data_IF_695277931088
#
_entry.id   IF_695277931088
#
_cell.length_a   1.000
_cell.length_b   1.000
_cell.length_c   1.000
_cell.angle_alpha   90.00
_cell.angle_beta   90.00
_cell.angle_gamma   90.00
#
_symmetry.space_group_name_H-M   'P 1'
#
loop_
_entity.id
_entity.type
_entity.pdbx_description
1 polymer ?
#
# COMPACT_ATOMS: atom_id res chain seq x y z
N UNK A 1 22.33 -21.41 -12.65
CA UNK A 1 21.44 -21.02 -11.46
C UNK A 1 20.81 -19.94 -11.71
N UNK A 2 19.68 -19.32 -11.41
CA UNK A 2 18.99 -17.93 -11.45
C UNK A 2 19.68 -17.36 -10.14
N UNK A 3 20.82 -16.91 -10.02
CA UNK A 3 21.63 -15.40 -9.40
C UNK A 3 20.21 -14.85 -8.70
N UNK A 4 19.59 -14.46 -7.60
CA UNK A 4 18.48 -13.41 -6.95
C UNK A 4 18.95 -12.48 -7.12
N UNK A 5 18.30 -12.09 -6.18
CA UNK A 5 18.99 -10.43 -6.14
C UNK A 5 19.93 -10.41 -4.82
N UNK A 6 20.82 -9.18 -4.44
CA UNK A 6 21.63 -9.13 -3.64
C UNK A 6 20.45 -8.36 -2.38
N UNK A 7 20.65 -8.84 -1.46
CA UNK A 7 19.51 -8.49 0.13
C UNK A 7 20.90 -7.69 0.68
N UNK A 8 21.09 -6.86 0.39
CA UNK A 8 21.69 -5.66 1.47
C UNK A 8 21.75 -5.57 2.52
N UNK A 9 22.18 -5.12 3.92
CA UNK A 9 22.14 -4.79 5.06
C UNK A 9 21.13 -3.23 5.13
N UNK A 10 20.74 -2.58 4.29
CA UNK A 10 19.98 -1.33 3.96
C UNK A 10 18.69 -1.87 4.10
N UNK A 11 18.25 -2.99 4.20
CA UNK A 11 17.03 -4.34 3.92
C UNK A 11 16.35 -4.63 5.28
N UNK A 12 17.39 -4.66 6.12
CA UNK A 12 17.12 -5.67 7.60
C UNK A 12 17.69 -4.92 9.01
N UNK A 13 18.89 -3.77 8.70
CA UNK A 13 19.56 -3.65 9.72
C UNK A 13 19.05 -2.22 10.35
N UNK A 14 18.78 -2.26 11.40
CA UNK A 14 18.16 -1.07 11.86
C UNK A 14 19.13 0.41 11.93
N UNK A 15 20.46 -0.68 12.47
CA UNK A 15 21.49 0.77 12.30
C UNK A 15 22.04 1.28 11.57
N UNK A 16 21.59 0.36 10.02
CA UNK A 16 21.83 1.31 8.69
C UNK A 16 20.92 2.04 8.45
N UNK A 17 20.15 1.55 8.55
CA UNK A 17 18.53 2.41 8.75
C UNK A 17 18.90 4.46 9.22
N UNK A 18 19.54 4.05 10.34
CA UNK A 18 19.67 5.28 11.50
C UNK A 18 20.80 6.00 10.97
N UNK A 19 21.77 5.54 10.64
CA UNK A 19 22.52 6.00 9.95
C UNK A 19 22.20 6.88 8.61
N UNK A 20 21.53 5.89 8.01
CA UNK A 20 21.10 6.45 6.56
C UNK A 20 20.14 7.53 6.97
N UNK A 21 19.45 7.85 7.86
CA UNK A 21 18.55 9.07 8.16
C UNK A 21 19.50 9.91 8.40
N UNK A 22 20.88 9.92 10.05
CA UNK A 22 21.34 10.95 10.10
C UNK A 22 22.26 11.78 8.82
N UNK A 23 22.89 10.77 7.76
CA UNK A 23 23.61 11.01 6.61
C UNK A 23 22.31 12.33 5.75
N UNK A 24 21.43 11.95 6.00
CA UNK A 24 20.41 12.73 4.93
C UNK A 24 19.41 13.85 6.34
N UNK A 25 19.67 13.98 7.38
CA UNK A 25 18.87 15.18 7.80
C UNK A 25 17.40 14.80 8.03
N UNK A 26 17.22 13.32 8.33
CA UNK A 26 16.11 12.57 8.51
C UNK A 26 15.74 12.56 9.71
N UNK A 27 14.91 13.50 10.38
CA UNK A 27 14.16 13.14 11.57
C UNK A 27 13.57 12.21 12.06
N UNK A 28 12.71 12.11 11.60
CA UNK A 28 11.77 10.50 11.71
C UNK A 28 11.83 9.92 10.16
N UNK A 29 11.42 8.44 10.53
CA UNK A 29 11.07 7.79 9.15
C UNK A 29 10.15 7.11 9.56
N UNK A 30 8.72 6.93 8.91
CA UNK A 30 7.70 6.08 8.99
C UNK A 30 8.03 4.70 7.82
N UNK A 31 8.70 3.63 8.54
CA UNK A 31 8.85 2.64 7.77
C UNK A 31 7.67 1.35 7.28
N UNK A 32 7.75 0.71 6.23
CA UNK A 32 6.80 0.15 5.82
C UNK A 32 7.51 -1.66 5.25
N UNK A 33 6.84 -2.65 5.48
CA UNK A 33 7.48 -4.02 4.91
C UNK A 33 7.60 -3.77 3.66
N UNK A 34 8.63 -4.14 2.85
CA UNK A 34 8.81 -3.82 1.20
C UNK A 34 7.71 -5.55 0.49
N UNK A 35 7.46 -4.74 -0.83
CA UNK A 35 6.94 -5.57 -1.34
C UNK A 35 7.43 -6.83 -1.55
N UNK A 36 6.97 -8.24 -1.80
CA UNK A 36 5.68 -8.34 -2.36
C UNK A 36 4.81 -8.41 -1.05
N UNK A 37 5.21 -8.00 0.19
CA UNK A 37 4.63 -8.16 1.18
C UNK A 37 4.33 -9.77 1.80
N UNK A 38 2.99 -9.73 2.23
CA UNK A 38 1.86 -11.27 2.49
C UNK A 38 1.02 -11.36 0.90
N UNK A 39 1.50 -11.06 -0.06
CA UNK A 39 0.38 -10.99 -0.67
C UNK A 39 0.70 -12.76 -1.58
N UNK A 40 1.67 -13.62 -1.15
CA UNK A 40 2.12 -14.83 -1.46
C UNK A 40 1.85 -16.02 -0.81
N UNK A 41 1.26 -15.23 0.89
CA UNK A 41 1.27 -15.97 1.16
C UNK A 41 -0.23 -16.31 1.84
N UNK A 42 -1.30 -17.33 2.43
CA UNK A 42 -2.69 -18.22 2.69
C UNK A 42 -2.97 -18.03 3.66
N UNK A 43 -3.97 -18.56 4.69
CA UNK A 43 -4.96 -18.89 5.63
C UNK A 43 -3.95 -18.53 6.68
N UNK A 44 -4.22 -19.08 7.90
CA UNK A 44 -3.55 -19.55 9.19
C UNK A 44 -2.14 -18.70 9.04
N UNK A 45 -1.36 -19.54 8.61
CA UNK A 45 0.15 -18.96 8.60
C UNK A 45 0.12 -17.26 8.18
N UNK A 46 -0.57 -16.59 6.78
CA UNK A 46 -0.82 -15.68 6.76
C UNK A 46 -0.83 -14.73 8.12
N UNK A 47 -1.85 -15.18 8.65
CA UNK A 47 -1.91 -14.18 10.26
C UNK A 47 -0.68 -14.11 11.04
N UNK A 48 -0.09 -15.53 11.47
CA UNK A 48 0.64 -15.66 12.84
C UNK A 48 2.31 -14.91 11.82
N UNK A 49 2.30 -14.50 10.76
CA UNK A 49 3.22 -14.28 9.66
C UNK A 49 3.25 -12.81 10.12
N UNK A 50 1.89 -11.97 9.68
CA UNK A 50 1.29 -10.83 10.04
C UNK A 50 1.52 -10.47 11.23
N UNK A 51 1.22 -10.94 12.46
CA UNK A 51 1.25 -10.66 13.90
C UNK A 51 3.01 -10.38 13.96
N UNK A 52 3.98 -11.64 13.83
CA UNK A 52 4.86 -11.09 14.25
C UNK A 52 5.91 -10.01 13.56
N UNK A 53 5.54 -10.15 11.99
CA UNK A 53 6.15 -8.73 11.30
C UNK A 53 6.22 -7.77 11.98
N UNK A 54 4.58 -7.10 12.31
CA UNK A 54 4.25 -6.03 12.71
C UNK A 54 3.87 -5.76 14.30
N UNK A 55 4.79 -6.67 14.82
CA UNK A 55 5.24 -6.98 16.13
C UNK A 55 6.93 -6.58 16.35
N UNK A 56 7.59 -7.04 15.48
CA UNK A 56 8.74 -6.80 15.10
C UNK A 56 8.98 -5.25 14.68
N UNK A 57 8.01 -4.91 13.85
CA UNK A 57 7.59 -3.45 13.74
C UNK A 57 7.75 -2.30 14.75
N UNK A 58 7.07 -2.72 15.75
CA UNK A 58 6.59 -2.02 16.77
C UNK A 58 7.63 -1.86 17.41
N UNK A 59 8.64 -2.94 17.85
CA UNK A 59 9.98 -3.48 18.70
C UNK A 59 11.11 -2.07 18.30
N UNK A 60 11.17 -2.29 17.21
CA UNK A 60 12.14 -1.75 16.24
C UNK A 60 12.05 -0.26 16.35
N UNK A 61 10.69 0.45 16.10
CA UNK A 61 10.60 1.45 16.23
C UNK A 61 10.19 1.79 18.22
N UNK A 62 9.87 1.17 18.90
CA UNK A 62 10.51 1.37 20.06
C UNK A 62 11.84 1.63 20.64
N UNK A 63 13.06 0.89 20.16
CA UNK A 63 14.23 0.84 20.26
C UNK A 63 14.82 1.88 19.33
N UNK A 64 14.03 2.79 18.45
CA UNK A 64 14.91 3.97 17.45
C UNK A 64 14.67 5.11 18.21
N UNK A 65 14.44 5.26 19.54
CA UNK A 65 14.49 6.66 20.70
C UNK A 65 13.33 7.80 19.79
N UNK A 66 12.01 7.19 19.46
CA UNK A 66 11.06 7.97 18.65
C UNK A 66 11.37 8.71 17.18
N UNK A 67 12.48 7.73 16.89
CA UNK A 67 12.75 8.08 15.17
C UNK A 67 11.90 6.92 14.03
N UNK A 68 11.74 5.91 14.59
CA UNK A 68 11.32 5.30 13.72
C UNK A 68 9.51 4.74 13.64
N UNK A 69 8.98 4.78 13.00
CA UNK A 69 7.38 4.21 12.88
C UNK A 69 6.99 3.45 12.26
N UNK A 70 5.86 3.16 11.65
CA UNK A 70 5.32 1.81 11.35
C UNK A 70 3.99 2.14 10.52
N UNK A 71 4.44 1.57 9.29
CA UNK A 71 3.01 1.20 8.33
C UNK A 71 2.60 -0.31 8.23
N UNK A 72 1.76 -0.93 8.83
CA UNK A 72 1.65 -2.15 9.32
C UNK A 72 1.49 -2.85 8.14
N UNK A 73 1.81 -4.27 7.53
CA UNK A 73 1.23 -5.12 6.99
C UNK A 73 -0.05 -5.90 6.97
N UNK A 74 -1.10 -6.15 6.27
CA UNK A 74 -1.91 -7.00 6.77
C UNK A 74 -1.81 -8.53 5.00
N UNK A 75 -2.99 -9.49 6.23
CA UNK A 75 -2.99 -10.67 5.16
C UNK A 75 -3.81 -10.10 4.18
N UNK A 76 -3.80 -9.89 2.94
CA UNK A 76 -5.01 -9.38 2.41
C UNK A 76 -5.88 -10.15 1.14
N UNK A 77 -4.94 -11.66 1.27
CA UNK A 77 -5.62 -12.74 1.21
C UNK A 77 -6.90 -13.86 1.84
N UNK A 78 -7.10 -12.98 2.98
CA UNK A 78 -8.06 -13.21 4.13
C UNK A 78 -8.61 -11.93 4.51
N UNK A 79 -9.71 -11.36 4.29
CA UNK A 79 -10.04 -10.55 4.42
C UNK A 79 -10.36 -10.08 5.85
N UNK A 80 -11.04 -11.38 6.71
CA UNK A 80 -11.74 -11.74 7.49
C UNK A 80 -10.34 -11.48 8.70
N UNK A 81 -9.41 -12.05 8.70
CA UNK A 81 -8.27 -12.29 9.47
C UNK A 81 -7.74 -10.51 9.22
N UNK A 82 -7.30 -10.07 8.37
CA UNK A 82 -6.91 -8.55 7.96
C UNK A 82 -7.47 -8.18 8.89
N UNK A 83 -8.87 -7.74 8.84
CA UNK A 83 -9.79 -6.73 10.06
C UNK A 83 -10.02 -7.08 11.29
N UNK A 84 -9.14 -8.43 11.79
CA UNK A 84 -8.72 -8.75 13.25
C UNK A 84 -7.60 -7.84 13.73
N UNK A 85 -6.81 -7.90 12.39
CA UNK A 85 -5.52 -7.71 12.63
C UNK A 85 -5.41 -6.28 13.35
N UNK A 86 -6.20 -5.38 11.78
CA UNK A 86 -6.77 -3.95 11.87
C UNK A 86 -6.93 -3.56 13.42
N UNK A 87 -8.13 -4.39 13.84
CA UNK A 87 -8.67 -4.17 15.10
C UNK A 87 -7.18 -4.38 16.80
N UNK A 88 -6.47 -4.96 16.20
CA UNK A 88 -5.36 -4.94 16.85
C UNK A 88 -4.10 -4.08 17.05
N UNK A 89 -3.89 -3.72 15.64
CA UNK A 89 -3.07 -2.42 15.52
C UNK A 89 -3.26 -1.27 16.19
N UNK A 90 -3.99 -1.13 16.89
CA UNK A 90 -4.48 0.13 18.16
C UNK A 90 -3.84 0.00 19.40
N UNK A 91 -3.50 -1.39 19.65
CA UNK A 91 -2.40 -1.65 20.45
C UNK A 91 -0.48 -1.45 20.81
N UNK A 92 -0.69 -1.35 19.34
CA UNK A 92 0.64 -0.92 18.85
C UNK A 92 1.19 0.68 18.39
N UNK A 93 1.05 1.40 19.50
CA UNK A 93 1.27 2.96 19.53
C UNK A 93 2.27 3.59 18.54
N UNK A 94 3.35 2.41 17.90
CA UNK A 94 4.44 3.29 16.65
C UNK A 94 3.94 3.01 15.49
N UNK A 95 2.19 2.16 15.12
CA UNK A 95 1.72 2.15 14.00
C UNK A 95 1.30 3.17 13.80
N UNK A 96 0.90 3.74 12.39
CA UNK A 96 0.28 4.90 12.03
C UNK A 96 -0.19 4.41 10.57
N UNK A 97 -0.83 3.63 10.37
CA UNK A 97 -1.01 3.14 9.06
C UNK A 97 -0.81 1.71 9.05
N UNK A 98 -1.28 1.07 7.43
CA UNK A 98 -0.92 -0.08 7.17
C UNK A 98 -0.54 0.57 5.52
N UNK A 99 0.13 -0.52 4.68
CA UNK A 99 1.19 -0.55 3.80
C UNK A 99 0.10 -1.37 2.81
N UNK A 100 -0.36 -1.37 1.84
CA UNK A 100 -1.11 -2.14 0.82
C UNK A 100 -0.66 -2.36 -0.40
N UNK A 101 -0.74 -3.44 -1.24
CA UNK A 101 -0.38 -3.58 -2.65
C UNK A 101 -1.82 -3.34 -3.25
N UNK A 102 -1.34 -3.43 -4.51
CA UNK A 102 -2.80 -3.08 -5.87
C UNK A 102 -3.85 -3.99 -5.85
N UNK A 103 -2.98 -5.23 -6.01
CA UNK A 103 -4.39 -6.33 -6.30
C UNK A 103 -5.83 -6.58 -4.73
N UNK A 104 -5.19 -6.00 -3.78
CA UNK A 104 -6.01 -6.40 -1.99
C UNK A 104 -6.36 -7.76 -2.66
N UNK A 105 -7.17 -8.29 -2.31
CA UNK A 105 -7.65 -9.99 -2.11
C UNK A 105 -7.05 -10.30 -3.36
N UNK A 106 -6.38 -10.15 -4.56
CA UNK A 106 -6.19 -10.61 -5.92
C UNK A 106 -7.21 -10.09 -7.15
N UNK A 107 -8.19 -8.91 -6.59
CA UNK A 107 -9.16 -8.40 -7.85
C UNK A 107 -8.59 -6.88 -8.04
N UNK A 108 -8.31 -6.33 -7.23
CA UNK A 108 -8.58 -4.81 -6.63
C UNK A 108 -8.98 -4.23 -5.23
N UNK A 109 -8.40 -3.13 -5.55
CA UNK A 109 -8.95 -2.77 -3.74
C UNK A 109 -10.29 -2.05 -3.71
N UNK A 110 -10.98 -1.94 -5.38
CA UNK A 110 -12.42 -1.68 -5.85
C UNK A 110 -13.56 -3.28 -5.13
N UNK A 111 -13.12 -4.46 -5.03
CA UNK A 111 -13.50 -5.42 -5.25
C UNK A 111 -14.34 -5.50 -3.98
N UNK A 112 -15.82 -5.80 -3.83
CA UNK A 112 -16.66 -6.00 -3.10
C UNK A 112 -15.82 -6.45 -1.89
N UNK A 113 -15.23 -8.07 -1.35
CA UNK A 113 -14.48 -8.42 -0.53
C UNK A 113 -13.28 -7.46 0.17
N UNK A 114 -12.89 -6.56 -0.60
CA UNK A 114 -12.28 -5.95 0.09
C UNK A 114 -12.74 -4.44 1.00
N UNK A 115 -13.97 -4.08 0.38
CA UNK A 115 -14.49 -2.98 1.02
C UNK A 115 -14.53 -3.10 2.61
N UNK A 116 -15.05 -4.19 3.36
CA UNK A 116 -14.84 -4.02 4.60
C UNK A 116 -13.55 -3.83 5.51
N UNK A 117 -12.29 -4.62 5.05
CA UNK A 117 -11.31 -4.32 4.96
C UNK A 117 -10.40 -2.83 5.00
N UNK A 118 -11.31 -2.24 4.02
CA UNK A 118 -10.92 -0.48 3.89
C UNK A 118 -11.65 0.06 4.85
N UNK A 119 -13.44 -0.73 4.95
CA UNK A 119 -14.10 0.28 6.15
C UNK A 119 -13.79 0.39 7.55
N UNK A 120 -13.20 -0.79 7.98
CA UNK A 120 -12.04 -1.56 8.99
C UNK A 120 -11.34 -0.28 9.39
N UNK A 121 -9.96 -0.31 8.46
CA UNK A 121 -8.57 0.67 8.23
C UNK A 121 -9.18 2.00 8.59
N UNK A 122 -10.37 2.62 8.08
CA UNK A 122 -10.91 4.04 8.04
C UNK A 122 -11.42 3.89 9.42
N UNK A 123 -12.28 3.32 10.20
CA UNK A 123 -13.05 3.45 11.59
C UNK A 123 -11.80 2.99 12.79
N UNK A 124 -11.06 2.73 12.59
CA UNK A 124 -9.86 2.53 13.06
C UNK A 124 -8.64 3.89 13.47
N UNK A 125 -9.12 4.83 12.34
CA UNK A 125 -8.18 5.84 11.66
C UNK A 125 -6.88 5.84 11.50
N UNK A 126 -6.80 4.44 10.38
CA UNK A 126 -5.37 4.17 10.50
C UNK A 126 -5.19 4.91 8.64
N UNK A 127 -4.23 5.56 8.22
CA UNK A 127 -3.45 5.76 7.25
C UNK A 127 -3.13 4.80 6.29
N UNK A 128 -3.94 4.17 4.89
CA UNK A 128 -3.28 3.55 3.88
C UNK A 128 -2.23 4.05 2.94
N UNK A 129 -1.10 3.61 3.41
CA UNK A 129 -0.15 4.14 2.06
C UNK A 129 -0.17 3.08 0.87
N UNK A 130 -0.59 3.64 -0.15
CA UNK A 130 -0.64 2.37 -1.46
C UNK A 130 0.72 2.71 -2.11
N UNK A 131 0.70 1.25 -2.66
CA UNK A 131 2.27 1.14 -2.70
C UNK A 131 2.43 -0.14 -3.99
N UNK A 132 3.05 0.12 -5.22
CA UNK A 132 3.01 -0.87 -6.36
C UNK A 132 3.67 -1.89 -6.34
N UNK A 133 3.42 -3.11 -7.27
CA UNK A 133 4.49 -4.20 -7.39
C UNK A 133 4.71 -4.89 -8.20
N UNK A 134 3.51 -4.91 -9.03
CA UNK A 134 2.73 -5.62 -10.36
C UNK A 134 3.25 -5.09 -11.40
N UNK A 135 3.68 -3.65 -11.60
CA UNK A 135 3.44 -3.28 -12.61
C UNK A 135 2.22 -3.11 -13.49
N UNK A 136 2.41 -2.71 -14.79
CA UNK A 136 1.27 -2.47 -16.05
C UNK A 136 2.43 -2.88 -17.12
N UNK A 137 1.60 -3.88 -18.73
CA UNK A 137 2.26 -3.31 -19.47
C UNK A 137 3.75 -4.10 -19.46
N UNK A 138 3.86 -5.42 -18.77
CA UNK A 138 5.34 -5.96 -18.29
C UNK A 138 5.93 -6.84 -19.95
N UNK A 139 4.97 -7.08 -20.74
CA UNK A 139 5.39 -7.63 -21.65
C UNK A 139 6.38 -6.76 -22.90
N UNK A 140 5.73 -5.46 -22.52
CA UNK A 140 6.53 -4.08 -23.32
C UNK A 140 7.95 -4.44 -22.80
N UNK A 141 8.55 -4.25 -21.51
CA UNK A 141 9.62 -3.81 -20.84
C UNK A 141 10.45 -4.55 -21.34
N UNK A 142 10.76 -5.51 -22.26
CA UNK A 142 12.23 -6.13 -22.17
C UNK A 142 13.15 -6.01 -22.83
N UNK A 143 14.04 -6.23 -23.16
CA UNK A 143 15.19 -5.43 -23.00
C UNK A 143 15.99 -3.76 -22.46
N UNK A 144 14.88 -3.72 -21.66
CA UNK A 144 15.18 -1.71 -20.91
C UNK A 144 15.51 -2.18 -19.34
N UNK A 145 15.99 -3.30 -19.07
CA UNK A 145 16.56 -3.62 -17.87
C UNK A 145 15.07 -3.38 -17.04
N UNK A 146 15.05 -3.04 -15.88
CA UNK A 146 14.24 -2.24 -14.62
C UNK A 146 14.03 -0.99 -15.12
N UNK A 147 14.81 -0.30 -16.17
CA UNK A 147 14.22 1.44 -16.17
C UNK A 147 12.96 1.36 -16.59
N UNK A 148 12.15 0.56 -17.43
CA UNK A 148 10.63 0.82 -18.04
C UNK A 148 9.94 0.80 -16.84
N UNK A 149 9.50 -0.73 -16.33
CA UNK A 149 9.58 -1.04 -15.26
C UNK A 149 8.95 -0.63 -14.22
N UNK A 150 10.07 0.04 -13.21
CA UNK A 150 10.35 1.23 -12.68
C UNK A 150 9.59 2.53 -12.88
N UNK A 151 10.07 2.99 -14.08
CA UNK A 151 9.58 4.51 -14.40
C UNK A 151 7.89 4.60 -14.73
N UNK A 152 7.73 3.17 -15.39
CA UNK A 152 6.42 3.45 -16.72
C UNK A 152 5.06 2.48 -15.48
N UNK A 153 5.60 1.08 -15.25
CA UNK A 153 4.97 0.13 -14.90
C UNK A 153 4.31 0.40 -13.56
N UNK A 154 5.73 0.33 -12.68
CA UNK A 154 5.15 1.12 -11.06
C UNK A 154 3.65 1.91 -10.98
N UNK A 155 4.42 3.42 -11.73
CA UNK A 155 3.54 4.49 -11.80
C UNK A 155 2.59 4.92 -12.16
N UNK A 156 1.91 3.75 -13.68
CA UNK A 156 0.26 3.33 -14.13
C UNK A 156 -0.25 2.25 -13.11
N UNK A 157 0.41 1.54 -12.63
CA UNK A 157 -0.36 0.51 -11.77
C UNK A 157 -1.11 1.05 -10.76
N UNK A 158 -0.44 1.46 -9.89
CA UNK A 158 -0.95 2.93 -8.96
C UNK A 158 -1.77 3.86 -9.29
N UNK A 159 -1.66 4.24 -10.84
CA UNK A 159 -2.78 5.22 -11.10
C UNK A 159 -3.70 4.36 -11.52
N UNK A 160 -4.19 3.39 -11.98
CA UNK A 160 -5.07 2.30 -12.42
C UNK A 160 -5.65 1.73 -10.87
N UNK A 161 -5.06 1.83 -10.03
CA UNK A 161 -5.91 1.18 -8.71
C UNK A 161 -6.15 2.51 -8.02
N UNK A 162 -6.01 3.84 -8.38
CA UNK A 162 -6.77 4.64 -7.24
C UNK A 162 -8.33 5.12 -8.39
N UNK A 163 -7.88 5.17 -9.40
CA UNK A 163 -8.64 5.55 -10.46
C UNK A 163 -10.28 4.66 -10.70
N UNK A 164 -9.75 3.04 -10.42
CA UNK A 164 -10.89 2.51 -10.03
C UNK A 164 -11.25 2.48 -8.55
N UNK A 165 -11.05 2.65 -7.46
CA UNK A 165 -11.17 2.87 -6.80
C UNK A 165 -12.24 4.27 -6.16
N UNK A 166 -11.72 5.69 -7.44
CA UNK A 166 -12.82 6.61 -7.61
C UNK A 166 -14.09 6.01 -8.25
N UNK A 167 -13.76 5.56 -9.75
CA UNK A 167 -14.84 5.58 -10.40
C UNK A 167 -16.09 3.89 -9.71
N UNK A 168 -15.44 3.01 -8.81
CA UNK A 168 -16.38 2.23 -7.95
C UNK A 168 -17.30 3.49 -7.26
N UNK A 169 -17.10 4.37 -6.83
CA UNK A 169 -17.64 5.05 -6.00
C UNK A 169 -17.03 4.39 -4.23
N UNK A 170 -16.01 3.90 -3.86
CA UNK A 170 -15.74 3.17 -3.11
C UNK A 170 -15.52 3.95 -1.92
N UNK A 171 -14.21 5.39 -2.65
CA UNK A 171 -14.16 6.39 -2.05
C UNK A 171 -15.40 7.43 -1.27
N UNK A 172 -16.50 7.43 -2.08
CA UNK A 172 -17.95 7.94 -1.71
C UNK A 172 -18.54 7.12 -0.09
N UNK A 173 -18.19 6.11 -0.46
CA UNK A 173 -19.16 5.11 0.43
C UNK A 173 -18.17 4.87 1.68
N UNK A 174 -16.93 5.42 1.63
CA UNK A 174 -16.26 5.51 2.82
C UNK A 174 -15.76 6.68 3.27
N UNK A 175 -15.81 7.67 2.90
CA UNK A 175 -15.39 9.49 3.17
C UNK A 175 -14.26 9.04 4.39
N UNK A 176 -14.24 8.92 5.36
CA UNK A 176 -13.10 8.92 6.09
C UNK A 176 -11.95 8.29 5.81
N UNK A 177 -11.63 7.24 5.00
CA UNK A 177 -10.22 6.20 4.41
C UNK A 177 -9.14 7.50 3.76
N UNK A 178 -8.45 7.57 4.58
CA UNK A 178 -7.03 8.47 4.07
C UNK A 178 -6.08 7.48 3.39
N UNK A 179 -5.38 7.83 2.25
CA UNK A 179 -4.98 6.96 1.43
C UNK A 179 -3.47 8.11 0.48
N UNK A 180 -2.72 8.12 1.55
CA UNK A 180 -1.27 8.49 0.76
C UNK A 180 -0.91 7.16 0.03
N UNK A 181 -0.74 8.14 -1.59
CA UNK A 181 -0.68 7.44 -2.29
C UNK A 181 0.75 7.33 -3.04
N UNK A 182 1.91 6.71 -2.93
CA UNK A 182 3.25 6.23 -3.53
C UNK A 182 3.29 7.27 -4.55
N UNK A 183 4.66 7.62 -4.98
CA UNK A 183 5.33 8.61 -5.90
C UNK A 183 4.58 10.10 -6.76
N UNK A 184 4.36 10.47 -5.76
CA UNK A 184 3.36 11.43 -5.43
C UNK A 184 1.93 11.51 -6.32
N UNK A 185 1.55 10.52 -6.14
CA UNK A 185 0.52 10.29 -6.69
C UNK A 185 0.45 9.60 -8.00
N UNK A 186 1.37 9.47 -8.77
CA UNK A 186 2.07 8.73 -9.94
C UNK A 186 1.53 9.41 -10.99
N UNK A 187 0.94 8.92 -11.97
CA UNK A 187 0.32 9.70 -13.28
C UNK A 187 -0.76 10.43 -12.72
N UNK A 188 -1.55 10.60 -11.80
CA UNK A 188 -2.94 10.46 -11.52
C UNK A 188 -3.24 12.04 -11.61
N UNK A 189 -2.15 12.76 -10.64
CA UNK A 189 -2.25 14.19 -10.70
C UNK A 189 -2.49 14.95 -12.27
N UNK A 190 -1.55 13.96 -13.31
CA UNK A 190 -1.22 14.58 -14.97
C UNK A 190 -2.46 14.07 -15.90
N UNK A 191 -2.79 13.06 -15.35
CA UNK A 191 -4.13 12.74 -15.87
C UNK A 191 -6.27 12.72 -15.37
N UNK A 192 -5.91 13.43 -14.25
CA UNK A 192 -7.35 13.51 -13.76
C UNK A 192 -8.31 14.92 -14.55
N UNK A 193 -7.53 15.16 -14.98
CA UNK A 193 -8.60 15.98 -16.05
C UNK A 193 -9.13 15.52 -16.99
N UNK A 194 -8.58 14.10 -17.64
CA UNK A 194 -8.77 13.46 -18.50
C UNK A 194 -9.72 12.58 -18.30
N UNK A 195 -9.58 12.29 -17.02
CA UNK A 195 -10.56 10.83 -16.18
C UNK A 195 -11.76 11.89 -15.56
N UNK A 196 -12.14 12.97 -15.84
CA UNK A 196 -12.85 13.53 -15.13
C UNK A 196 -13.94 13.93 -16.38
N UNK A 197 -13.01 13.94 -17.49
CA UNK A 197 -13.85 14.34 -19.01
C UNK A 197 -14.61 12.83 -19.60
N UNK A 198 -13.39 12.33 -19.08
CA UNK A 198 -14.10 10.82 -19.82
C UNK A 198 -15.56 9.85 -18.75
N UNK A 199 -15.32 10.22 -17.58
CA UNK A 199 -16.52 9.96 -16.47
C UNK A 199 -17.36 10.67 -16.55
N UNK A 200 -17.44 11.62 -16.63
CA UNK A 200 -18.61 12.77 -17.26
C UNK A 200 -19.44 12.48 -18.34
N UNK A 201 -18.48 11.32 -19.44
CA UNK A 201 -19.33 11.21 -20.43
C UNK A 201 -19.81 9.55 -20.61
N UNK A 202 -19.47 8.75 -19.42
CA UNK A 202 -20.00 7.75 -18.85
C UNK A 202 -21.21 7.73 -18.17
N UNK A 203 -22.39 7.59 -18.69
CA UNK A 203 -23.54 7.77 -18.06
C UNK A 203 -23.69 6.97 -16.39
N UNK A 204 -22.87 6.05 -17.21
CA UNK A 204 -23.51 4.61 -15.79
C UNK A 204 -22.12 5.10 -14.75
N UNK A 205 -21.42 5.48 -15.35
CA UNK A 205 -19.83 5.47 -14.01
C UNK A 205 -20.55 6.97 -13.60
N UNK A 206 -21.17 7.78 -14.17
CA UNK A 206 -20.90 9.51 -13.61
C UNK A 206 -22.85 9.28 -13.11
N UNK A 207 -23.32 8.66 -13.12
CA UNK A 207 -24.40 8.76 -12.05
C UNK A 207 -24.79 7.29 -10.62
N UNK A 208 -22.95 6.97 -10.77
CA UNK A 208 -22.71 5.53 -9.40
C UNK A 208 -22.24 7.27 -8.17
N UNK A 209 -21.83 7.82 -8.74
CA UNK A 209 -20.63 8.77 -8.03
C UNK A 209 -21.39 10.23 -6.99
N UNK A 210 -20.82 10.19 -5.82
CA UNK A 210 -21.61 11.20 -5.09
C UNK A 210 -21.22 12.46 -5.97
N UNK A 211 -22.26 12.99 -6.25
CA UNK A 211 -22.55 14.45 -7.15
C UNK A 211 -21.49 15.66 -5.85
N UNK A 212 -20.53 16.27 -6.27
CA UNK A 212 -20.13 17.43 -5.51
C UNK A 212 -20.69 18.63 -5.41
#
# INVERSE_FOLDING_TARGET
EVVGRAIGKEYWDVDSKLLFMDNHKIDKSIVSLANPWLDFIDGDKAQAICEELNDELQSISELSNGRIYGFATLPMRSPAVAINEIKRLKSLNRIKGVILGTPGAGRGLDHPEVFEVLQAIADNDLLVFLHPHYGVGNEHYHDSGHALFLSLGFPFETTVSIARLIVSGTLDKIPNLKILVAHAGAALPSLIGRIDSCVEHDTVISNRLLKA
#
